data_IF_893364004465
#
_entry.id   IF_893364004465
#
_cell.length_a   1.000
_cell.length_b   1.000
_cell.length_c   1.000
_cell.angle_alpha   90.00
_cell.angle_beta   90.00
_cell.angle_gamma   90.00
#
_symmetry.space_group_name_H-M   'P 1'
#
loop_
_entity.id
_entity.type
_entity.pdbx_description
1 polymer ?
#
# COMPACT_ATOMS: atom_id res chain seq x y z
N UNK A 1 13.40 -11.32 6.75
CA UNK A 1 13.89 -10.79 6.16
C UNK A 1 12.72 -9.60 6.11
N UNK A 2 12.85 -8.47 6.28
CA UNK A 2 12.26 -6.97 5.52
C UNK A 2 11.30 -7.18 4.58
N UNK A 3 10.38 -7.15 4.09
CA UNK A 3 9.92 -7.10 2.39
C UNK A 3 9.94 -5.90 1.97
N UNK A 4 10.40 -5.74 1.31
CA UNK A 4 10.22 -4.35 0.79
C UNK A 4 9.09 -4.14 0.27
N UNK A 5 9.20 -2.19 -0.13
CA UNK A 5 8.34 -1.40 -0.69
C UNK A 5 7.14 -2.39 -1.94
N UNK A 6 8.13 -2.77 -2.64
CA UNK A 6 7.52 -3.55 -4.01
C UNK A 6 6.58 -4.34 -3.72
N UNK A 7 7.39 -5.29 -2.25
CA UNK A 7 7.08 -7.15 -2.34
C UNK A 7 5.12 -6.82 -1.46
N UNK A 8 5.46 -5.70 -0.48
CA UNK A 8 4.28 -5.15 0.44
C UNK A 8 3.01 -4.72 -0.31
N UNK A 9 3.29 -4.25 -1.92
CA UNK A 9 2.57 -3.29 -2.08
C UNK A 9 1.81 -4.82 -3.23
N UNK A 10 2.25 -5.42 -3.84
CA UNK A 10 1.92 -6.63 -4.70
C UNK A 10 1.58 -7.56 -3.88
N UNK A 11 1.67 -7.26 -2.26
CA UNK A 11 0.82 -8.76 -1.48
C UNK A 11 -0.51 -8.03 -1.32
N UNK A 12 -0.60 -6.87 -1.01
CA UNK A 12 -1.73 -6.15 -0.73
C UNK A 12 -2.43 -6.38 -1.67
N UNK A 13 -2.32 -6.21 -3.36
CA UNK A 13 -3.35 -6.14 -4.01
C UNK A 13 -3.46 -7.78 -4.42
N UNK A 14 -2.93 -8.77 -4.02
CA UNK A 14 -2.88 -10.13 -4.54
C UNK A 14 -3.79 -11.07 -2.78
N UNK A 15 -3.48 -9.90 -2.04
CA UNK A 15 -4.10 -10.12 -0.76
C UNK A 15 -5.99 -9.86 -1.10
N UNK A 16 -6.34 -9.13 -1.88
CA UNK A 16 -7.43 -8.52 -2.35
C UNK A 16 -8.32 -8.73 -3.42
N UNK A 17 -7.82 -9.87 -4.50
CA UNK A 17 -7.68 -10.78 -5.53
C UNK A 17 -7.73 -9.67 -6.61
N UNK A 18 -7.30 -8.50 -6.47
CA UNK A 18 -7.18 -7.62 -7.49
C UNK A 18 -6.26 -7.52 -8.57
N UNK A 19 -6.43 -7.39 -10.25
CA UNK A 19 -5.60 -6.89 -10.83
C UNK A 19 -5.10 -5.20 -10.79
N UNK A 20 -4.19 -5.21 -12.01
CA UNK A 20 -3.75 -3.92 -12.03
C UNK A 20 -4.39 -3.11 -12.51
N UNK A 21 -5.04 -3.13 -13.31
CA UNK A 21 -6.69 -2.17 -13.99
C UNK A 21 -7.55 -2.13 -12.36
N UNK A 22 -8.31 -3.08 -11.65
CA UNK A 22 -9.26 -3.08 -11.00
C UNK A 22 -8.78 -2.45 -9.63
N UNK A 23 -7.07 -2.11 -9.49
CA UNK A 23 -6.57 -1.31 -8.58
C UNK A 23 -6.28 -0.07 -9.25
N UNK A 24 -6.03 0.40 -10.24
CA UNK A 24 -6.37 1.61 -10.77
C UNK A 24 -7.33 2.41 -10.81
N UNK A 25 -8.34 1.81 -11.10
CA UNK A 25 -9.61 2.44 -11.05
C UNK A 25 -10.19 2.99 -9.88
N UNK A 26 -9.58 2.24 -8.87
CA UNK A 26 -9.62 2.04 -7.54
C UNK A 26 -8.85 3.37 -6.65
N UNK A 27 -7.77 3.62 -7.05
CA UNK A 27 -6.97 4.39 -6.20
C UNK A 27 -6.37 5.51 -7.80
N UNK A 28 -6.79 5.37 -8.88
CA UNK A 28 -6.53 6.75 -9.80
C UNK A 28 -5.11 6.93 -9.81
N UNK A 29 -4.22 5.67 -10.20
CA UNK A 29 -3.03 5.66 -10.55
C UNK A 29 -3.18 4.71 -11.80
N UNK A 30 -2.10 4.94 -12.13
CA UNK A 30 -1.60 4.29 -13.57
C UNK A 30 -1.46 2.83 -13.84
N UNK A 31 -2.31 1.84 -14.12
CA UNK A 31 -1.69 0.52 -14.17
C UNK A 31 -0.13 0.22 -14.21
N UNK A 32 0.33 1.21 -15.06
CA UNK A 32 1.72 1.17 -15.67
C UNK A 32 2.77 1.70 -14.61
N UNK A 33 2.57 2.89 -13.78
CA UNK A 33 2.68 3.07 -12.94
C UNK A 33 3.00 2.28 -11.47
N UNK A 34 1.60 1.31 -11.06
CA UNK A 34 1.31 0.41 -10.32
C UNK A 34 2.27 -0.91 -10.45
N UNK A 35 2.58 -0.96 -11.86
CA UNK A 35 3.41 -2.41 -12.36
C UNK A 35 4.60 -1.95 -12.14
N UNK A 36 5.06 -0.76 -11.89
CA UNK A 36 6.07 -0.72 -12.01
C UNK A 36 6.79 -0.07 -9.86
N UNK A 37 5.33 0.36 -9.20
CA UNK A 37 5.50 0.29 -7.81
C UNK A 37 6.14 -1.18 -7.41
N UNK A 38 5.41 -2.11 -8.20
CA UNK A 38 5.73 -3.50 -7.53
C UNK A 38 7.06 -4.54 -8.21
N UNK A 39 7.52 -3.24 -9.21
CA UNK A 39 8.88 -4.41 -9.97
C UNK A 39 9.93 -3.92 -8.76
N UNK A 40 10.32 -4.65 -8.91
CA UNK A 40 12.10 -5.08 -7.86
C UNK A 40 13.46 -3.80 -8.17
N UNK A 41 12.97 -3.27 -9.33
CA UNK A 41 14.42 -2.02 -9.67
C UNK A 41 13.74 -0.67 -9.88
N UNK A 42 12.33 -0.33 -9.04
CA UNK A 42 12.03 0.83 -9.12
C UNK A 42 11.63 1.19 -8.12
N UNK A 43 12.27 2.40 -7.66
CA UNK A 43 12.86 3.00 -6.31
C UNK A 43 11.72 4.32 -6.18
N UNK A 44 11.55 5.27 -7.66
CA UNK A 44 10.80 6.52 -7.05
C UNK A 44 9.06 6.29 -7.02
N UNK A 45 8.44 6.07 -5.51
CA UNK A 45 7.43 6.02 -5.92
C UNK A 45 6.78 7.17 -4.94
N UNK A 46 5.95 8.04 -5.61
CA UNK A 46 5.57 9.23 -5.08
C UNK A 46 5.17 9.21 -3.59
N UNK A 47 5.38 10.47 -2.93
CA UNK A 47 4.75 10.78 -1.84
C UNK A 47 3.02 10.77 -1.44
N UNK A 48 2.65 11.08 -2.75
CA UNK A 48 0.95 11.07 -3.68
C UNK A 48 0.78 9.72 -3.40
N UNK A 49 1.22 8.49 -3.72
CA UNK A 49 0.77 7.55 -4.74
C UNK A 49 0.94 6.47 -3.25
N UNK A 50 1.87 6.57 -2.62
CA UNK A 50 2.08 6.06 -1.05
C UNK A 50 1.01 6.22 -0.26
N UNK A 51 0.26 7.65 0.29
CA UNK A 51 -0.62 8.15 0.73
C UNK A 51 -1.86 7.23 0.21
N UNK A 52 -2.29 7.40 -0.95
CA UNK A 52 -3.62 6.81 -1.41
C UNK A 52 -3.50 5.28 -1.19
N UNK A 53 -2.47 4.99 -1.47
CA UNK A 53 -1.97 3.24 -1.28
C UNK A 53 -2.18 2.79 -0.02
N UNK A 54 -1.71 3.59 1.03
CA UNK A 54 -2.29 3.37 2.43
C UNK A 54 -3.48 3.57 2.68
N UNK A 55 -4.24 4.49 2.52
CA UNK A 55 -5.59 4.69 2.64
C UNK A 55 -6.50 3.50 1.81
N UNK A 56 -6.30 3.68 0.98
CA UNK A 56 -7.05 2.24 -0.23
C UNK A 56 -7.17 1.00 0.85
N UNK A 57 -5.90 -0.02 1.09
CA UNK A 57 -5.36 -0.56 2.05
C UNK A 57 -5.68 -0.67 3.20
N UNK A 58 -5.73 0.80 3.70
CA UNK A 58 -6.15 0.56 5.40
C UNK A 58 -5.00 0.09 6.28
N UNK A 59 -3.93 0.65 5.76
CA UNK A 59 -2.55 0.53 6.26
C UNK A 59 -1.87 2.10 6.35
N UNK A 60 -0.68 2.00 7.18
CA UNK A 60 -0.31 3.01 7.14
C UNK A 60 1.26 3.03 6.56
N UNK A 61 1.78 4.51 6.02
CA UNK A 61 2.67 4.88 5.21
C UNK A 61 4.02 4.21 6.14
N UNK A 62 4.36 3.88 7.43
CA UNK A 62 5.35 3.22 7.61
C UNK A 62 5.77 1.65 7.47
N UNK A 63 3.66 1.28 7.14
CA UNK A 63 3.94 -0.44 7.07
C UNK A 63 4.35 -0.41 5.60
N UNK A 64 3.94 0.65 4.73
CA UNK A 64 4.21 0.48 2.95
C UNK A 64 5.90 0.53 3.04
N UNK A 65 6.55 1.45 3.48
CA UNK A 65 7.85 2.21 3.88
C UNK A 65 8.82 1.04 4.60
N UNK A 66 8.14 0.30 5.17
CA UNK A 66 8.82 -0.86 5.90
C UNK A 66 9.68 -0.73 7.16
N UNK A 67 9.35 0.56 7.62
CA UNK A 67 9.08 1.08 9.14
C UNK A 67 8.78 0.50 9.92
N UNK A 68 7.80 -0.35 9.92
CA UNK A 68 6.86 -1.22 10.77
C UNK A 68 6.63 -2.40 9.90
N UNK A 69 6.27 -3.46 11.25
CA UNK A 69 5.61 -4.71 10.41
C UNK A 69 4.11 -4.70 11.03
N UNK A 70 3.25 -3.45 11.43
CA UNK A 70 2.22 -3.85 12.13
C UNK A 70 1.44 -2.62 11.12
N UNK A 71 0.84 -3.42 10.20
CA UNK A 71 -0.31 -3.06 9.26
C UNK A 71 -1.10 -1.64 9.54
N UNK A 72 -1.59 -2.02 10.82
CA UNK A 72 -2.53 -0.72 10.93
C UNK A 72 -2.53 -0.18 12.65
N UNK A 73 -1.62 0.64 13.18
CA UNK A 73 -1.58 1.15 14.61
C UNK A 73 -2.85 1.19 15.26
N UNK A 74 -3.86 1.91 14.42
CA UNK A 74 -4.79 2.82 14.74
C UNK A 74 -6.24 2.29 15.38
N UNK A 75 -6.27 0.56 15.69
CA UNK A 75 -7.32 -0.12 15.99
C UNK A 75 -7.48 -0.46 17.18
N UNK A 76 -6.08 0.56 18.50
CA UNK A 76 -6.24 0.53 19.63
C UNK A 76 -6.84 1.93 20.33
N UNK A 77 -7.86 2.34 19.60
CA UNK A 77 -7.91 4.00 20.13
C UNK A 77 -9.57 4.47 19.55
N UNK A 78 -10.15 3.20 19.05
CA UNK A 78 -11.29 3.61 18.52
C UNK A 78 -12.17 2.84 20.03
N UNK A 79 -12.33 3.44 20.55
CA UNK A 79 -13.19 2.92 21.77
C UNK A 79 -14.28 4.45 21.57
N UNK A 80 -15.75 4.29 21.65
CA UNK A 80 -16.46 5.48 21.60
C UNK A 80 -16.25 6.07 22.83
N UNK A 81 -16.20 7.22 22.79
CA UNK A 81 -16.06 8.06 23.88
C UNK A 81 -17.21 8.10 24.26
N UNK A 82 -17.75 7.67 25.79
CA UNK A 82 -18.99 8.13 26.09
C UNK A 82 -20.00 9.11 26.20
#
# INVERSE_FOLDING_TARGET
MELSIQERLKDLRVERGLTLEQLEEQVNLSKSALGSYEAKDFKDISHYAIIKLAKFYGVTADYLLGLSQIKNRLRLFNSPTP
#
